data_IF_631362836035
#
_entry.id   IF_631362836035
#
_cell.length_a   1.000
_cell.length_b   1.000
_cell.length_c   1.000
_cell.angle_alpha   90.00
_cell.angle_beta   90.00
_cell.angle_gamma   90.00
#
_symmetry.space_group_name_H-M   'P 1'
#
loop_
_entity.id
_entity.type
_entity.pdbx_description
1 polymer ?
#
# COMPACT_ATOMS: atom_id res chain seq x y z
N UNK A 1 38.05 55.84 6.13
CA UNK A 1 39.36 55.79 6.81
C UNK A 1 38.89 56.38 8.29
N UNK A 2 39.12 55.58 9.36
CA UNK A 2 39.86 55.46 10.78
C UNK A 2 39.23 54.57 11.09
N UNK A 3 40.55 54.04 11.97
CA UNK A 3 40.42 52.82 12.86
C UNK A 3 40.82 53.50 14.29
N UNK A 4 39.95 52.13 15.20
CA UNK A 4 40.50 52.22 16.73
C UNK A 4 39.63 50.61 17.07
N UNK A 5 39.68 49.85 17.84
CA UNK A 5 40.89 49.28 17.97
C UNK A 5 40.70 48.59 19.52
N UNK A 6 40.87 47.19 19.64
CA UNK A 6 40.72 46.83 20.81
C UNK A 6 39.90 46.00 21.88
N UNK A 7 39.84 44.43 22.00
CA UNK A 7 39.24 43.25 22.73
C UNK A 7 39.93 44.02 24.49
N UNK A 8 39.80 43.69 25.64
CA UNK A 8 40.03 42.60 25.79
C UNK A 8 38.87 40.93 26.78
N UNK A 9 39.90 39.99 27.23
CA UNK A 9 38.72 38.84 27.65
C UNK A 9 38.31 39.23 29.27
N UNK A 10 37.37 38.22 29.16
CA UNK A 10 36.94 37.55 30.39
C UNK A 10 36.73 35.93 29.76
N UNK A 11 36.45 35.05 30.16
CA UNK A 11 36.93 33.95 31.09
C UNK A 11 35.60 33.71 31.76
N UNK A 12 35.81 32.04 31.86
CA UNK A 12 34.91 31.21 32.96
C UNK A 12 33.33 31.16 33.06
N UNK A 13 33.08 30.18 33.20
CA UNK A 13 33.46 28.67 33.03
C UNK A 13 32.39 27.78 33.86
N UNK A 14 31.40 27.00 33.15
CA UNK A 14 31.09 25.41 33.39
C UNK A 14 30.66 24.87 32.16
N UNK A 15 31.68 23.90 32.39
CA UNK A 15 31.36 22.31 31.50
C UNK A 15 30.71 21.64 32.68
N UNK A 16 29.56 21.22 32.06
CA UNK A 16 28.54 20.26 32.66
C UNK A 16 29.16 18.29 32.01
N UNK A 17 30.05 18.41 32.87
CA UNK A 17 30.30 16.93 32.97
C UNK A 17 29.23 15.96 32.72
N UNK A 18 29.76 14.93 31.62
CA UNK A 18 28.09 14.01 30.75
C UNK A 18 28.51 12.61 32.17
N UNK A 19 27.50 12.74 32.93
CA UNK A 19 27.00 11.47 33.76
C UNK A 19 27.86 9.86 33.31
N UNK A 20 28.42 9.15 34.19
CA UNK A 20 28.71 7.72 33.51
C UNK A 20 27.70 7.09 33.43
N UNK A 21 27.92 6.01 32.00
CA UNK A 21 27.50 5.09 31.36
C UNK A 21 27.17 3.82 32.32
N UNK A 22 26.03 3.71 33.32
CA UNK A 22 26.08 2.45 33.93
C UNK A 22 25.13 1.12 32.73
N UNK A 23 26.66 0.48 32.29
CA UNK A 23 26.38 -0.57 32.06
C UNK A 23 25.44 -1.90 32.81
N UNK A 24 24.18 -1.80 32.22
CA UNK A 24 23.64 -3.10 32.87
C UNK A 24 23.87 -4.28 32.08
N UNK A 25 24.11 -5.60 32.10
CA UNK A 25 24.64 -6.73 31.32
C UNK A 25 22.73 -7.58 31.98
N UNK A 26 22.22 -7.72 30.82
CA UNK A 26 21.18 -8.61 31.12
C UNK A 26 20.97 -9.33 30.37
N UNK A 27 21.43 -10.19 30.26
CA UNK A 27 21.18 -11.52 29.10
C UNK A 27 19.95 -12.16 29.38
N UNK A 28 19.04 -12.23 28.68
CA UNK A 28 17.60 -12.28 28.66
C UNK A 28 17.00 -13.35 27.11
N UNK A 29 17.20 -14.17 27.21
CA UNK A 29 16.62 -14.85 26.20
C UNK A 29 15.95 -14.16 24.87
N UNK A 30 16.03 -14.28 23.92
CA UNK A 30 15.41 -14.03 22.14
C UNK A 30 14.29 -15.57 22.44
N UNK A 31 13.08 -15.48 23.27
CA UNK A 31 11.99 -16.38 22.38
C UNK A 31 11.86 -16.85 21.24
N UNK A 32 12.16 -16.79 20.43
CA UNK A 32 11.68 -17.73 19.45
C UNK A 32 10.48 -17.86 19.61
N UNK A 33 9.48 -17.01 18.55
CA UNK A 33 8.28 -17.31 18.76
C UNK A 33 7.74 -18.16 17.31
N UNK A 34 8.04 -19.50 17.51
CA UNK A 34 7.87 -20.62 16.98
C UNK A 34 6.48 -20.15 15.73
N UNK A 35 6.81 -20.61 14.11
CA UNK A 35 6.32 -20.99 13.28
C UNK A 35 5.32 -21.76 13.26
N UNK A 36 3.68 -21.12 13.87
CA UNK A 36 2.57 -21.77 14.10
C UNK A 36 1.65 -21.35 12.52
N UNK A 37 2.02 -22.50 12.06
CA UNK A 37 0.69 -22.38 10.98
C UNK A 37 -0.60 -23.31 11.51
N UNK A 38 -1.62 -22.60 12.22
CA UNK A 38 -2.97 -22.91 12.12
C UNK A 38 -3.28 -24.00 11.06
N UNK A 39 -3.57 -24.56 11.02
CA UNK A 39 -3.80 -26.03 10.22
C UNK A 39 -5.40 -25.61 10.56
N UNK A 40 -6.26 -24.42 9.68
CA UNK A 40 -7.70 -24.59 9.97
C UNK A 40 -7.95 -25.72 9.02
N UNK A 41 -8.97 -26.63 9.42
CA UNK A 41 -9.84 -27.65 8.87
C UNK A 41 -10.76 -27.27 8.00
N UNK A 42 -11.22 -27.67 6.61
CA UNK A 42 -11.87 -27.86 5.86
C UNK A 42 -13.91 -28.28 6.26
N UNK A 43 -14.34 -27.42 6.00
CA UNK A 43 -15.74 -27.29 5.65
C UNK A 43 -16.94 -26.27 5.85
N UNK A 44 -16.19 -25.06 5.43
CA UNK A 44 -16.96 -23.69 4.49
C UNK A 44 -15.89 -23.27 3.50
N UNK A 45 -16.71 -23.37 2.21
CA UNK A 45 -15.40 -22.64 1.16
C UNK A 45 -15.11 -21.00 2.28
N UNK A 46 -14.27 -20.96 2.44
CA UNK A 46 -13.37 -20.09 2.98
C UNK A 46 -13.32 -19.07 1.96
N UNK A 47 -14.03 -18.13 2.28
CA UNK A 47 -14.56 -16.74 1.09
C UNK A 47 -13.25 -16.09 1.83
N UNK A 48 -12.03 -15.83 0.75
CA UNK A 48 -10.64 -15.12 0.80
C UNK A 48 -10.84 -13.66 0.94
N UNK A 49 -9.86 -13.03 1.08
CA UNK A 49 -10.23 -11.41 1.13
C UNK A 49 -9.54 -10.96 0.39
N UNK A 50 -9.34 -9.90 -0.76
CA UNK A 50 -8.23 -9.61 -1.57
C UNK A 50 -8.21 -8.00 -2.02
N UNK A 51 -7.89 -7.15 -1.33
CA UNK A 51 -7.26 -6.06 -1.35
C UNK A 51 -7.08 -5.77 -3.59
N UNK A 52 -7.98 -5.10 -4.14
CA UNK A 52 -7.74 -5.04 -5.73
C UNK A 52 -7.08 -3.71 -5.64
N UNK A 53 -5.51 -2.97 -6.34
CA UNK A 53 -5.42 -1.64 -6.60
C UNK A 53 -6.03 -1.10 -8.18
N UNK A 54 -5.96 -0.34 -8.19
CA UNK A 54 -6.77 0.61 -9.11
C UNK A 54 -6.11 -0.27 -10.41
N UNK A 55 -5.03 -0.74 -10.79
CA UNK A 55 -4.71 -1.61 -12.00
C UNK A 55 -5.55 -2.67 -12.10
N UNK A 56 -6.20 -3.58 -11.38
CA UNK A 56 -6.81 -5.03 -11.36
C UNK A 56 -8.07 -4.03 -11.55
N UNK A 57 -8.43 -2.99 -10.86
CA UNK A 57 -9.78 -2.68 -11.17
C UNK A 57 -9.94 -2.24 -12.79
N UNK A 58 -8.91 -1.80 -13.25
CA UNK A 58 -8.89 -1.27 -14.26
C UNK A 58 -9.10 -2.45 -15.48
N UNK A 59 -8.19 -3.33 -15.18
CA UNK A 59 -8.51 -4.77 -15.95
C UNK A 59 -10.43 -5.35 -15.93
N UNK A 60 -11.26 -5.25 -14.92
CA UNK A 60 -12.19 -5.91 -14.39
C UNK A 60 -13.35 -4.74 -15.29
N UNK A 61 -12.74 -3.36 -15.72
CA UNK A 61 -13.71 -2.67 -16.81
C UNK A 61 -13.22 -2.75 -18.16
N UNK A 62 -11.91 -2.86 -18.53
CA UNK A 62 -11.47 -3.50 -19.59
C UNK A 62 -11.41 -4.89 -20.27
N UNK A 63 -11.35 -5.18 -21.31
CA UNK A 63 -11.87 -6.81 -21.77
C UNK A 63 -9.71 -6.63 -22.20
N UNK A 64 -9.42 -6.49 -20.90
CA UNK A 64 -7.51 -7.35 -21.14
C UNK A 64 -7.13 -8.52 -21.21
N UNK A 65 -6.34 -8.95 -21.75
CA UNK A 65 -5.55 -10.41 -21.49
C UNK A 65 -5.88 -10.92 -20.21
N UNK A 66 -5.46 -10.68 -19.31
CA UNK A 66 -6.03 -11.05 -18.08
C UNK A 66 -6.98 -10.59 -17.15
N UNK A 67 -8.14 -10.25 -17.61
CA UNK A 67 -8.97 -9.65 -17.37
C UNK A 67 -10.17 -11.26 -17.31
N UNK A 68 -9.80 -11.92 -18.10
CA UNK A 68 -10.54 -13.22 -18.38
C UNK A 68 -10.61 -14.13 -16.58
N UNK A 69 -9.11 -14.05 -16.40
CA UNK A 69 -8.41 -14.75 -15.08
C UNK A 69 -9.01 -14.38 -13.60
N UNK A 70 -8.60 -12.84 -13.98
CA UNK A 70 -9.16 -12.12 -12.71
C UNK A 70 -10.81 -12.28 -12.37
N UNK A 71 -11.22 -11.47 -13.50
CA UNK A 71 -12.93 -12.24 -13.01
C UNK A 71 -13.43 -13.21 -12.78
N UNK A 72 -12.77 -14.96 -13.28
CA UNK A 72 -12.62 -15.92 -12.16
C UNK A 72 -12.14 -16.39 -11.24
N UNK A 73 -10.81 -15.14 -10.80
CA UNK A 73 -10.30 -15.36 -9.65
C UNK A 73 -11.57 -14.17 -8.59
N UNK A 74 -12.24 -13.32 -8.88
CA UNK A 74 -12.89 -12.40 -8.30
C UNK A 74 -14.27 -12.79 -7.69
N UNK A 75 -15.03 -14.36 -8.74
CA UNK A 75 -15.89 -14.93 -8.59
C UNK A 75 -15.85 -15.76 -7.47
N UNK A 76 -14.81 -16.61 -6.99
CA UNK A 76 -14.71 -17.34 -5.85
C UNK A 76 -14.06 -16.73 -4.09
N UNK A 77 -13.70 -15.34 -4.43
CA UNK A 77 -13.57 -14.54 -3.33
C UNK A 77 -13.83 -13.28 -3.32
N UNK A 78 -13.73 -12.51 -2.21
CA UNK A 78 -13.64 -11.20 -2.12
C UNK A 78 -12.98 -10.08 -2.37
N UNK A 79 -13.41 -9.18 -2.97
CA UNK A 79 -12.79 -7.96 -3.54
C UNK A 79 -12.95 -6.85 -2.83
N UNK A 80 -11.91 -5.87 -1.89
CA UNK A 80 -12.30 -4.74 -1.45
C UNK A 80 -11.09 -4.01 -1.87
N UNK A 81 -11.24 -2.60 -1.95
CA UNK A 81 -10.31 -1.39 -2.25
C UNK A 81 -10.32 -0.27 -1.42
N UNK A 82 -9.45 0.68 -1.59
CA UNK A 82 -10.47 2.26 -1.10
C UNK A 82 -10.47 3.51 -2.18
N UNK A 83 -11.18 4.58 -1.13
CA UNK A 83 -11.62 5.79 -2.51
C UNK A 83 -10.08 6.34 -3.15
N UNK A 84 -9.19 5.84 -3.04
CA UNK A 84 -8.30 6.62 -4.02
C UNK A 84 -8.07 6.14 -5.30
N UNK A 85 -9.03 4.43 -5.33
CA UNK A 85 -8.98 3.89 -6.59
C UNK A 85 -9.71 4.29 -7.93
N UNK A 86 -11.04 4.77 -6.87
CA UNK A 86 -12.06 6.11 -7.73
C UNK A 86 -11.24 6.72 -8.26
N UNK A 87 -10.35 7.44 -8.48
CA UNK A 87 -9.86 8.84 -8.80
C UNK A 87 -8.34 7.67 -9.77
N UNK A 88 -8.11 7.11 -9.71
CA UNK A 88 -7.54 6.13 -10.22
C UNK A 88 -7.71 5.74 -11.59
N UNK A 89 -8.90 4.59 -11.08
CA UNK A 89 -9.58 4.01 -12.09
C UNK A 89 -9.63 4.96 -13.12
N UNK A 90 -10.81 6.41 -13.23
CA UNK A 90 -11.49 6.72 -14.00
C UNK A 90 -10.24 7.37 -14.41
N UNK A 91 -8.96 7.94 -14.49
CA UNK A 91 -7.77 8.20 -14.92
C UNK A 91 -7.16 7.51 -15.60
N UNK A 92 -7.08 6.04 -15.33
CA UNK A 92 -6.42 5.02 -16.28
C UNK A 92 -7.42 4.73 -17.34
N UNK A 93 -8.90 4.59 -17.10
CA UNK A 93 -9.74 4.88 -18.52
C UNK A 93 -9.79 6.13 -19.35
N UNK A 94 -9.66 7.29 -18.81
CA UNK A 94 -9.41 8.20 -19.57
C UNK A 94 -8.37 8.40 -20.73
N UNK A 95 -6.88 7.62 -20.20
CA UNK A 95 -5.93 7.83 -20.51
C UNK A 95 -6.13 6.25 -22.17
N UNK A 96 -6.74 5.34 -21.81
CA UNK A 96 -7.24 4.13 -22.40
C UNK A 96 -8.59 4.56 -23.46
N UNK A 97 -9.08 5.42 -22.98
CA UNK A 97 -10.17 6.00 -24.30
C UNK A 97 -8.95 6.72 -25.48
N UNK A 98 -8.37 7.55 -24.77
CA UNK A 98 -7.46 8.65 -26.21
C UNK A 98 -6.37 8.12 -26.62
N UNK A 99 -6.20 6.50 -26.17
CA UNK A 99 -4.76 5.92 -26.71
C UNK A 99 -5.47 4.74 -27.82
N UNK A 100 -6.90 4.09 -27.37
CA UNK A 100 -7.37 3.48 -28.59
C UNK A 100 -8.72 3.57 -28.40
N UNK A 101 -8.81 3.82 -29.78
CA UNK A 101 -10.01 4.61 -30.94
C UNK A 101 -11.44 3.18 -30.99
N UNK A 102 -10.77 1.89 -30.57
CA UNK A 102 -11.72 1.10 -30.37
C UNK A 102 -12.55 1.00 -29.10
N UNK A 103 -12.45 1.72 -28.47
CA UNK A 103 -12.82 1.57 -27.25
C UNK A 103 -14.41 2.59 -27.37
N UNK A 104 -15.62 2.25 -26.90
CA UNK A 104 -16.11 3.14 -26.85
C UNK A 104 -16.77 3.68 -25.51
N UNK A 105 -17.05 5.56 -25.35
CA UNK A 105 -16.46 5.74 -24.12
C UNK A 105 -17.86 5.53 -22.95
N UNK A 106 -18.89 5.57 -23.71
CA UNK A 106 -20.16 5.70 -23.17
C UNK A 106 -20.08 3.97 -22.69
N UNK A 107 -19.42 3.22 -23.01
CA UNK A 107 -19.58 1.40 -22.35
C UNK A 107 -18.57 1.57 -21.67
N UNK A 108 -17.41 1.92 -21.86
CA UNK A 108 -16.49 2.25 -20.78
C UNK A 108 -16.57 3.08 -19.25
N UNK A 109 -17.65 3.70 -19.72
CA UNK A 109 -18.51 4.59 -18.13
C UNK A 109 -19.19 3.91 -17.40
N UNK A 110 -20.15 3.15 -18.43
CA UNK A 110 -20.80 2.25 -18.06
C UNK A 110 -20.18 0.92 -16.44
N UNK A 111 -19.30 0.66 -17.59
CA UNK A 111 -19.05 -0.58 -16.77
C UNK A 111 -17.90 -0.11 -15.36
N UNK A 112 -17.41 1.22 -15.92
CA UNK A 112 -16.50 1.55 -14.65
C UNK A 112 -17.47 2.08 -13.19
N UNK A 113 -18.63 2.44 -13.56
CA UNK A 113 -19.25 2.64 -12.39
C UNK A 113 -20.18 1.13 -11.97
N UNK A 114 -20.50 0.29 -12.97
CA UNK A 114 -20.49 -1.18 -11.96
C UNK A 114 -19.73 -1.83 -11.43
N UNK A 115 -18.19 -1.75 -12.10
CA UNK A 115 -16.98 -2.07 -10.82
C UNK A 115 -17.14 -1.53 -10.05
N UNK A 116 -17.00 0.02 -9.78
CA UNK A 116 -16.81 0.82 -8.74
C UNK A 116 -17.93 0.38 -7.29
N UNK A 117 -18.93 0.05 -7.95
CA UNK A 117 -20.29 0.02 -7.23
C UNK A 117 -20.32 -1.06 -6.79
N UNK A 118 -19.48 -2.54 -7.27
CA UNK A 118 -19.75 -3.63 -6.49
C UNK A 118 -18.54 -3.35 -5.68
N UNK A 119 -17.43 -2.47 -5.46
CA UNK A 119 -16.40 -2.95 -4.61
C UNK A 119 -16.60 -1.84 -3.23
N UNK A 120 -16.63 -2.98 -2.59
CA UNK A 120 -16.57 -2.11 -0.74
C UNK A 120 -15.01 -1.07 -1.61
N UNK A 121 -15.35 0.35 -1.16
CA UNK A 121 -13.93 0.81 -0.94
C UNK A 121 -13.84 1.38 0.77
N UNK A 122 -12.92 1.42 1.17
CA UNK A 122 -12.30 2.10 2.52
C UNK A 122 -12.02 3.25 2.36
N UNK A 123 -12.34 4.32 3.30
CA UNK A 123 -12.35 5.97 3.64
C UNK A 123 -10.63 5.89 3.69
N UNK A 124 -10.47 6.63 2.77
CA UNK A 124 -8.96 7.45 2.86
C UNK A 124 -9.17 8.37 3.97
N UNK A 125 -8.33 8.44 5.14
CA UNK A 125 -8.77 9.34 6.29
C UNK A 125 -7.15 9.79 6.70
N UNK A 126 -7.12 10.99 7.68
CA UNK A 126 -5.71 11.46 7.96
C UNK A 126 -4.72 10.27 8.34
N UNK A 127 -5.36 9.45 9.07
CA UNK A 127 -4.58 8.27 9.94
C UNK A 127 -3.38 7.56 8.72
N UNK A 128 -4.54 6.98 7.64
CA UNK A 128 -4.29 6.17 6.75
C UNK A 128 -3.28 6.88 5.71
N UNK A 129 -3.18 8.35 5.52
CA UNK A 129 -1.81 8.60 4.46
C UNK A 129 -1.16 9.05 5.80
N UNK A 130 -0.95 8.79 6.95
CA UNK A 130 0.79 9.24 7.97
C UNK A 130 0.65 7.52 7.78
N UNK A 131 0.23 6.87 7.74
CA UNK A 131 0.54 5.41 8.16
C UNK A 131 1.26 4.86 6.84
N UNK A 132 1.11 5.38 5.56
CA UNK A 132 1.00 5.44 4.08
C UNK A 132 2.49 6.05 4.06
N UNK A 133 2.84 7.51 4.64
CA UNK A 133 3.82 7.72 5.07
C UNK A 133 5.52 7.48 6.06
N UNK A 134 4.90 6.72 6.72
CA UNK A 134 5.96 6.04 7.34
C UNK A 134 6.27 4.25 6.69
N UNK A 135 5.61 4.10 5.16
CA UNK A 135 6.01 2.61 5.11
C UNK A 135 7.98 3.01 4.88
N UNK A 136 8.63 1.62 4.99
CA UNK A 136 9.63 1.68 4.80
C UNK A 136 10.77 1.87 3.67
N UNK A 137 9.71 1.42 2.41
CA UNK A 137 10.55 1.93 1.47
C UNK A 137 10.14 3.13 0.43
N UNK A 138 11.46 3.85 0.77
CA UNK A 138 11.78 5.50 0.44
C UNK A 138 10.73 5.93 -1.43
N UNK A 139 10.90 4.84 -2.36
CA UNK A 139 10.66 4.70 -3.47
C UNK A 139 9.62 4.22 -4.04
N UNK A 140 8.89 4.08 -3.26
CA UNK A 140 6.92 3.88 -3.32
C UNK A 140 6.57 5.27 -3.84
N UNK A 141 5.77 5.57 -4.73
CA UNK A 141 4.93 6.56 -4.98
C UNK A 141 3.70 6.57 -4.33
N UNK A 142 3.60 7.93 -3.42
CA UNK A 142 2.26 8.27 -2.69
C UNK A 142 1.05 7.47 -2.20
N UNK A 143 0.84 7.42 -4.11
CA UNK A 143 -0.83 6.82 -4.17
C UNK A 143 -0.66 4.76 -4.08
N UNK A 144 1.00 4.91 -4.11
CA UNK A 144 1.08 3.40 -4.10
C UNK A 144 1.11 2.86 -2.60
N UNK A 145 1.99 3.76 -1.89
CA UNK A 145 2.22 3.86 -0.50
C UNK A 145 0.52 4.15 0.48
N UNK A 146 -0.15 4.53 -0.26
CA UNK A 146 -1.70 4.64 0.47
C UNK A 146 -2.34 3.22 -0.29
N UNK A 147 -2.40 2.98 -1.42
CA UNK A 147 -2.78 1.31 -1.37
C UNK A 147 -2.63 0.02 -0.57
N UNK A 148 -1.25 0.11 -0.20
CA UNK A 148 -0.53 -0.72 0.52
C UNK A 148 -0.42 -0.76 1.70
N UNK A 149 -0.79 0.78 2.64
CA UNK A 149 -1.30 0.92 3.91
C UNK A 149 -2.92 0.61 3.77
N UNK A 150 -3.68 1.14 2.92
CA UNK A 150 -4.92 0.69 2.99
C UNK A 150 -5.25 -1.33 2.66
N UNK A 151 -4.42 -1.83 2.58
CA UNK A 151 -4.64 -3.14 2.43
C UNK A 151 -3.81 -3.86 3.73
N UNK A 152 -2.88 -3.23 4.43
CA UNK A 152 -2.72 -3.22 5.74
C UNK A 152 -3.52 -2.81 7.05
N UNK A 153 -4.77 -1.91 6.65
CA UNK A 153 -5.32 -1.79 7.63
C UNK A 153 -6.33 -2.26 7.67
N UNK A 154 -6.17 -4.10 6.88
CA UNK A 154 -7.77 -4.60 6.77
C UNK A 154 -7.58 -5.49 7.82
N UNK A 155 -8.26 -6.24 8.53
CA UNK A 155 -8.11 -7.63 9.10
C UNK A 155 -8.57 -8.83 8.26
N UNK A 156 -7.67 -9.82 8.58
CA UNK A 156 -7.91 -11.12 7.86
C UNK A 156 -7.53 -10.85 6.10
N UNK A 157 -6.89 -9.80 5.64
CA UNK A 157 -6.29 -9.48 4.03
C UNK A 157 -5.67 -10.74 3.43
N UNK A 158 -6.23 -11.75 2.53
CA UNK A 158 -5.02 -13.08 2.07
C UNK A 158 -4.28 -12.55 1.38
N UNK A 159 -4.27 -11.18 0.51
CA UNK A 159 -3.89 -11.05 -0.89
C UNK A 159 -4.05 -9.51 -1.01
N UNK A 160 -3.10 -9.08 -1.84
CA UNK A 160 -3.02 -7.55 -2.19
C UNK A 160 -3.19 -8.09 -4.30
N UNK A 161 -3.88 -7.63 -4.70
CA UNK A 161 -3.91 -7.61 -6.75
C UNK A 161 -3.87 -6.57 -6.98
N UNK A 162 -2.33 -6.68 -7.59
CA UNK A 162 -1.96 -5.61 -8.40
C UNK A 162 -1.19 -5.76 -10.12
N UNK A 163 -1.15 -5.41 -11.14
CA UNK A 163 -0.86 -5.67 -12.20
C UNK A 163 0.34 -4.53 -12.57
N UNK A 164 0.67 -3.56 -11.57
CA UNK A 164 1.78 -2.69 -11.66
C UNK A 164 2.89 -3.46 -10.64
N UNK A 165 4.25 -3.86 -11.34
CA UNK A 165 5.52 -4.81 -11.01
C UNK A 165 6.07 -4.20 -9.92
N UNK A 166 5.99 -2.81 -9.76
CA UNK A 166 6.73 -2.06 -8.83
C UNK A 166 6.20 -1.85 -7.45
N UNK A 167 4.59 -1.63 -7.97
CA UNK A 167 3.38 -2.00 -6.53
C UNK A 167 3.59 -3.16 -5.73
N UNK A 168 3.33 -3.99 -6.71
CA UNK A 168 3.76 -5.64 -6.19
C UNK A 168 4.73 -5.88 -5.41
N UNK A 169 6.01 -5.65 -5.45
CA UNK A 169 7.40 -5.13 -5.52
C UNK A 169 7.57 -4.61 -3.58
N UNK A 170 6.92 -3.53 -3.75
CA UNK A 170 6.62 -2.50 -2.40
C UNK A 170 5.62 -3.24 -1.51
N UNK A 171 4.32 -3.88 -2.06
CA UNK A 171 3.43 -4.84 -1.23
C UNK A 171 4.54 -5.89 -0.55
N UNK A 172 5.29 -6.36 -1.20
CA UNK A 172 5.93 -7.80 -0.53
C UNK A 172 6.83 -7.12 0.15
N UNK A 173 7.28 -6.06 0.09
CA UNK A 173 8.66 -5.71 1.05
C UNK A 173 7.87 -5.20 2.91
N UNK A 174 6.39 -5.01 2.30
CA UNK A 174 5.41 -4.25 3.94
C UNK A 174 4.96 -5.76 4.14
N UNK A 175 4.63 -7.12 3.70
CA UNK A 175 4.63 -8.10 4.71
C UNK A 175 3.01 -8.79 3.11
N UNK A 176 2.57 -8.64 2.71
CA UNK A 176 1.27 -8.77 1.88
C UNK A 176 1.91 -9.81 0.79
N UNK A 177 1.24 -10.90 0.61
CA UNK A 177 1.04 -11.83 -0.17
C UNK A 177 0.79 -10.71 -1.32
N UNK A 178 1.30 -11.34 -2.65
CA UNK A 178 0.86 -9.90 -3.80
C UNK A 178 0.30 -11.57 -4.89
N UNK A 179 -0.83 -10.91 -5.69
CA UNK A 179 -1.61 -11.75 -7.18
C UNK A 179 -1.97 -11.18 -8.15
N UNK A 180 -1.32 -11.40 -9.49
CA UNK A 180 -1.70 -11.07 -10.79
C UNK A 180 -2.60 -12.08 -11.52
N UNK A 181 -3.60 -12.19 -11.12
CA UNK A 181 -4.54 -13.62 -12.15
C UNK A 181 -4.40 -13.31 -13.64
N UNK A 182 -3.20 -14.69 -14.25
CA UNK A 182 -3.47 -14.77 -15.79
C UNK A 182 -1.83 -13.20 -16.11
N UNK A 183 -1.03 -13.24 -15.07
CA UNK A 183 -0.19 -12.33 -15.44
C UNK A 183 1.61 -13.49 -15.38
#
# INVERSE_FOLDING_TARGET
MRSTGSSPKAACGRRVAPAPCRRRSGAGAIRTVSRERSTRSAATADVSLFYADASALAKLVLDEPESAALRAFAREDLLTSCEISVTEVLRALTRNLQNDPTLVPEVVREQATRVLDAIPLAPVEYELLVAAGRLPEPSLRALDAIHIAAALSLDGLDGFVTYDVRQAAGARLAGLRTFSPGA
#
